data_IF_000613006809
#
_entry.id   IF_000613006809
#
_cell.length_a   1.000
_cell.length_b   1.000
_cell.length_c   1.000
_cell.angle_alpha   90.00
_cell.angle_beta   90.00
_cell.angle_gamma   90.00
#
_symmetry.space_group_name_H-M   'P 1'
#
loop_
_entity.id
_entity.type
_entity.pdbx_description
1 polymer ?
#
# COMPACT_ATOMS: atom_id res chain seq x y z
N UNK A 1 -54.16 4.09 18.68
CA UNK A 1 -53.50 3.17 18.07
C UNK A 1 -53.60 1.92 18.68
N UNK A 2 -53.95 1.19 17.23
CA UNK A 2 -54.24 -0.79 18.15
C UNK A 2 -52.44 -1.33 17.97
N UNK A 3 -52.54 -2.06 19.13
CA UNK A 3 -51.05 -2.98 19.23
C UNK A 3 -50.48 -3.01 18.18
N UNK A 4 -51.06 -3.95 17.05
CA UNK A 4 -50.89 -5.34 15.72
C UNK A 4 -50.50 -4.03 14.98
N UNK A 5 -50.27 -2.26 14.79
CA UNK A 5 -50.24 -1.04 13.74
C UNK A 5 -48.76 -0.78 14.91
N UNK A 6 -48.80 -0.49 15.77
CA UNK A 6 -47.17 -0.59 16.74
C UNK A 6 -46.19 -1.43 15.65
N UNK A 7 -46.37 -3.02 16.50
CA UNK A 7 -45.09 -3.71 16.06
C UNK A 7 -45.57 -4.15 14.36
N UNK A 8 -46.23 -3.70 13.58
CA UNK A 8 -45.92 -3.22 11.70
C UNK A 8 -45.22 -2.26 11.65
N UNK A 9 -45.18 -1.06 12.51
CA UNK A 9 -44.32 -0.34 12.04
C UNK A 9 -42.58 -0.32 12.51
N UNK A 10 -42.74 -1.18 14.25
CA UNK A 10 -41.49 -1.18 14.24
C UNK A 10 -40.74 -2.45 13.65
N UNK A 11 -41.59 -3.30 12.94
CA UNK A 11 -40.86 -3.96 11.94
C UNK A 11 -40.50 -3.95 10.71
N UNK A 12 -41.09 -2.69 10.37
CA UNK A 12 -40.98 -1.93 9.06
C UNK A 12 -39.94 -1.36 9.16
N UNK A 13 -39.33 -0.63 10.02
CA UNK A 13 -38.62 0.12 10.46
C UNK A 13 -37.12 -0.72 10.60
N UNK A 14 -37.55 -1.52 11.84
CA UNK A 14 -36.18 -2.69 11.54
C UNK A 14 -35.92 -3.45 10.23
N UNK A 15 -36.36 -4.09 9.27
CA UNK A 15 -36.51 -3.94 7.96
C UNK A 15 -35.37 -3.29 7.62
N UNK A 16 -35.79 -1.86 7.33
CA UNK A 16 -35.12 -1.09 6.69
C UNK A 16 -33.90 -0.47 6.66
N UNK A 17 -33.67 -0.44 8.47
CA UNK A 17 -32.30 -0.19 8.58
C UNK A 17 -31.69 -1.65 8.56
N UNK A 18 -32.02 -2.69 8.61
CA UNK A 18 -31.02 -4.18 8.12
C UNK A 18 -31.06 -3.99 6.80
N UNK A 19 -31.90 -3.25 5.91
CA UNK A 19 -31.15 -3.49 4.44
C UNK A 19 -30.56 -2.70 4.33
N UNK A 20 -30.32 -0.96 4.89
CA UNK A 20 -29.81 -0.03 4.31
C UNK A 20 -28.34 -0.02 4.92
N UNK A 21 -28.37 -1.21 6.12
CA UNK A 21 -26.64 -1.50 6.63
C UNK A 21 -26.12 -2.99 5.16
N UNK A 22 -26.85 -3.92 5.19
CA UNK A 22 -26.72 -4.71 3.99
C UNK A 22 -26.35 -3.88 2.38
N UNK A 23 -26.61 -2.94 2.48
CA UNK A 23 -26.54 -2.59 1.09
C UNK A 23 -25.18 -1.63 1.15
N UNK A 24 -24.85 -1.27 1.85
CA UNK A 24 -23.70 -0.59 2.74
C UNK A 24 -22.37 -0.88 2.28
N UNK A 25 -22.70 -2.78 2.98
CA UNK A 25 -21.67 -3.04 3.10
C UNK A 25 -21.41 -3.48 2.02
N UNK A 26 -22.36 -4.54 1.00
CA UNK A 26 -22.27 -5.03 -0.53
C UNK A 26 -21.63 -3.98 -1.16
N UNK A 27 -21.81 -2.46 -1.19
CA UNK A 27 -20.81 -1.24 -1.71
C UNK A 27 -19.43 -0.77 -1.51
N UNK A 28 -19.14 -1.18 -0.07
CA UNK A 28 -17.49 -0.89 0.42
C UNK A 28 -16.95 -2.43 0.38
N UNK A 29 -17.48 -3.36 0.10
CA UNK A 29 -17.23 -5.02 -0.18
C UNK A 29 -16.43 -4.86 -1.61
N UNK A 30 -17.84 -4.58 -2.64
CA UNK A 30 -17.26 -4.04 -3.88
C UNK A 30 -16.01 -3.15 -4.08
N UNK A 31 -15.79 -2.02 -3.65
CA UNK A 31 -14.89 -0.91 -4.02
C UNK A 31 -14.16 -1.23 -3.26
N UNK A 32 -14.03 -1.51 -2.15
CA UNK A 32 -12.67 -1.40 -1.08
C UNK A 32 -11.86 -2.33 -1.34
N UNK A 33 -11.94 -3.53 -1.37
CA UNK A 33 -11.72 -4.91 -1.10
C UNK A 33 -10.41 -5.26 -3.10
N UNK A 34 -10.87 -4.47 -3.62
CA UNK A 34 -9.66 -4.55 -4.83
C UNK A 34 -8.30 -2.88 -4.75
N UNK A 35 -6.83 -4.13 -4.07
CA UNK A 35 -6.41 -3.81 -3.97
C UNK A 35 -5.04 -3.38 -5.33
N UNK A 36 -5.67 -2.48 -6.01
CA UNK A 36 -4.63 -2.56 -7.34
C UNK A 36 -3.16 -2.72 -7.06
N UNK A 37 -2.58 -3.53 -7.95
CA UNK A 37 -1.19 -3.88 -8.07
C UNK A 37 -0.99 -2.91 -8.97
N UNK A 38 0.09 -2.30 -8.70
CA UNK A 38 0.97 -1.51 -9.57
C UNK A 38 1.40 -2.24 -10.34
N UNK A 39 2.22 -1.98 -11.33
CA UNK A 39 3.41 -2.36 -12.15
C UNK A 39 4.91 -1.63 -11.66
N UNK A 40 5.52 -2.54 -12.15
CA UNK A 40 6.83 -1.63 -12.28
C UNK A 40 7.46 -0.72 -13.35
N UNK A 41 7.44 0.47 -12.67
CA UNK A 41 7.78 1.43 -13.65
C UNK A 41 6.49 2.61 -13.24
N UNK A 42 5.35 1.90 -12.61
CA UNK A 42 4.13 3.06 -12.28
C UNK A 42 4.64 3.85 -11.14
N UNK A 43 4.07 4.94 -11.75
CA UNK A 43 4.21 5.89 -10.34
C UNK A 43 2.51 5.96 -9.43
N UNK A 44 2.66 6.26 -7.92
CA UNK A 44 1.53 6.98 -7.03
C UNK A 44 1.62 7.50 -6.25
N UNK A 45 0.57 8.23 -6.25
CA UNK A 45 0.42 9.48 -5.23
C UNK A 45 0.02 9.58 -3.73
N UNK A 46 0.77 9.71 -3.12
CA UNK A 46 0.44 9.28 -1.47
C UNK A 46 0.34 10.24 -1.00
N UNK A 47 -0.71 10.97 -0.49
CA UNK A 47 -0.58 12.32 0.59
C UNK A 47 0.22 13.40 -0.79
N UNK A 48 1.50 13.17 0.21
CA UNK A 48 2.66 14.32 -0.94
C UNK A 48 3.35 14.19 -1.75
N UNK A 49 3.72 12.75 -1.52
CA UNK A 49 4.86 12.02 -2.04
C UNK A 49 4.05 11.28 -3.23
N UNK A 50 4.81 11.91 -4.67
CA UNK A 50 4.55 10.44 -5.75
C UNK A 50 6.29 9.91 -5.88
N UNK A 51 5.38 8.55 -6.06
CA UNK A 51 6.38 7.18 -5.83
C UNK A 51 5.87 6.27 -7.09
N UNK A 52 7.10 5.93 -7.14
CA UNK A 52 7.44 4.42 -8.33
C UNK A 52 8.19 3.75 -7.80
N UNK A 53 8.30 2.23 -8.05
CA UNK A 53 8.73 1.20 -7.78
C UNK A 53 9.29 0.87 -9.70
N UNK A 54 10.71 0.69 -9.41
CA UNK A 54 11.41 0.73 -11.36
C UNK A 54 11.94 -0.58 -11.05
N UNK A 55 12.39 -1.34 -10.17
CA UNK A 55 13.53 -2.42 -10.36
C UNK A 55 13.20 -3.13 -8.93
N UNK A 56 13.51 -4.33 -9.29
CA UNK A 56 13.49 -5.26 -7.86
C UNK A 56 14.57 -6.48 -8.47
N UNK A 57 15.62 -6.74 -7.65
CA UNK A 57 16.46 -7.78 -7.98
C UNK A 57 16.91 -8.07 -6.34
N UNK A 58 17.61 -9.23 -6.24
CA UNK A 58 17.91 -9.97 -5.38
C UNK A 58 19.08 -10.06 -5.75
N UNK A 59 20.04 -10.60 -4.41
CA UNK A 59 21.52 -11.12 -3.97
C UNK A 59 21.45 -11.93 -3.12
N UNK A 60 22.81 -12.38 -2.43
CA UNK A 60 22.70 -13.25 -1.85
C UNK A 60 22.25 -12.89 -0.35
N UNK A 61 22.20 -11.42 -0.01
CA UNK A 61 22.00 -11.44 1.42
C UNK A 61 20.82 -10.13 1.39
N UNK A 62 20.33 -10.08 0.36
CA UNK A 62 19.16 -8.74 0.30
C UNK A 62 18.38 -8.95 -0.99
N UNK A 63 17.30 -8.21 -0.82
CA UNK A 63 16.45 -8.31 -1.92
C UNK A 63 16.53 -6.67 -2.04
N UNK A 64 16.99 -6.11 -3.29
CA UNK A 64 17.21 -4.95 -3.66
C UNK A 64 16.07 -4.58 -4.47
N UNK A 65 15.43 -3.25 -4.45
CA UNK A 65 14.44 -2.19 -5.33
C UNK A 65 15.16 -0.96 -5.23
N UNK A 66 15.15 -0.69 -6.61
CA UNK A 66 14.91 0.88 -7.08
C UNK A 66 13.68 1.33 -7.03
N UNK A 67 13.83 2.76 -5.84
CA UNK A 67 12.54 3.66 -6.09
C UNK A 67 12.64 4.58 -6.39
N UNK A 68 11.79 5.48 -6.81
CA UNK A 68 11.54 6.80 -6.91
C UNK A 68 10.57 7.36 -6.62
N UNK A 69 11.26 8.60 -5.46
CA UNK A 69 10.64 9.17 -5.13
C UNK A 69 10.50 11.06 -4.91
N UNK A 70 9.19 11.96 -4.85
CA UNK A 70 9.40 13.32 -5.35
C UNK A 70 8.20 13.70 -4.67
N UNK A 71 8.42 14.92 -4.05
CA UNK A 71 7.39 15.79 -3.58
C UNK A 71 7.62 16.58 -1.91
N UNK A 72 8.05 15.84 -1.31
CA UNK A 72 8.88 16.39 -0.07
C UNK A 72 10.10 16.56 0.05
N UNK A 73 10.06 17.73 0.53
CA UNK A 73 12.22 18.24 1.37
C UNK A 73 12.11 17.47 2.01
N UNK A 74 13.21 16.94 2.20
CA UNK A 74 13.57 16.41 3.11
C UNK A 74 13.52 15.19 3.92
N UNK A 75 11.99 14.93 3.48
CA UNK A 75 11.40 13.58 4.33
C UNK A 75 12.36 12.12 4.01
N UNK A 76 12.44 11.46 5.19
CA UNK A 76 12.73 10.16 5.35
C UNK A 76 12.66 8.99 4.03
N UNK A 77 13.42 8.94 2.74
CA UNK A 77 12.74 8.05 1.74
C UNK A 77 12.92 6.67 2.14
N UNK A 78 13.47 6.35 3.57
CA UNK A 78 13.38 4.84 3.87
C UNK A 78 12.49 4.60 4.60
N UNK A 79 11.78 4.92 5.45
CA UNK A 79 10.53 4.77 6.09
C UNK A 79 9.01 4.21 5.21
N UNK A 80 8.33 3.66 5.66
CA UNK A 80 7.13 3.64 4.59
C UNK A 80 6.61 2.60 3.74
N UNK A 81 8.26 1.98 3.32
CA UNK A 81 8.65 0.98 2.62
C UNK A 81 8.45 -0.49 3.40
N UNK A 82 7.24 -1.20 2.59
CA UNK A 82 7.35 -2.85 2.90
C UNK A 82 7.36 -3.92 1.99
N UNK A 83 8.00 -4.85 2.28
CA UNK A 83 7.83 -6.25 1.26
C UNK A 83 7.09 -7.14 1.82
N UNK A 84 6.29 -7.56 0.86
CA UNK A 84 4.96 -8.64 1.31
C UNK A 84 5.65 -9.74 0.59
N UNK A 85 5.91 -11.10 1.06
CA UNK A 85 6.41 -12.74 0.66
C UNK A 85 4.79 -13.68 1.23
N UNK A 86 3.98 -13.95 0.40
CA UNK A 86 2.59 -14.59 1.59
C UNK A 86 2.38 -13.81 2.65
N UNK A 87 2.36 -14.42 3.43
CA UNK A 87 1.67 -14.07 4.68
C UNK A 87 3.23 -13.13 5.44
N UNK A 88 4.35 -13.02 4.87
CA UNK A 88 5.22 -12.22 6.01
C UNK A 88 5.59 -10.78 5.38
N UNK A 89 5.39 -10.47 5.71
CA UNK A 89 5.63 -8.61 5.81
C UNK A 89 6.70 -7.93 6.73
N UNK A 90 7.89 -7.81 5.48
CA UNK A 90 9.67 -7.00 5.75
C UNK A 90 9.71 -5.86 5.73
N UNK A 91 10.17 -5.36 7.01
CA UNK A 91 10.25 -3.89 7.04
C UNK A 91 11.89 -3.47 5.95
N UNK A 92 11.90 -2.00 5.66
CA UNK A 92 13.14 -1.78 4.85
C UNK A 92 14.66 -1.96 5.93
N UNK A 93 15.40 -2.36 5.17
CA UNK A 93 16.48 -1.94 5.98
C UNK A 93 17.77 -1.51 5.28
N UNK A 94 18.28 -1.17 5.86
CA UNK A 94 19.96 -0.17 5.31
C UNK A 94 20.57 -0.98 4.18
N UNK A 95 21.30 -0.79 3.08
CA UNK A 95 21.76 -1.47 2.24
C UNK A 95 23.26 -1.88 2.99
N UNK A 96 23.50 -3.32 2.71
CA UNK A 96 24.76 -3.83 3.45
C UNK A 96 26.34 -4.04 2.84
N UNK A 97 25.80 -3.81 1.35
CA UNK A 97 27.02 -4.17 0.45
C UNK A 97 27.35 -2.52 -0.46
N UNK A 98 26.85 -1.99 -0.40
CA UNK A 98 27.02 -0.63 -1.37
C UNK A 98 26.56 -1.06 -2.52
N UNK A 99 25.03 -1.62 -2.85
CA UNK A 99 24.99 -2.32 -4.07
C UNK A 99 24.02 -1.33 -4.70
N UNK A 100 23.86 -0.36 -4.33
CA UNK A 100 23.36 1.30 -4.55
C UNK A 100 23.10 2.26 -4.10
N UNK A 101 22.15 3.24 -4.28
CA UNK A 101 22.19 4.30 -3.77
C UNK A 101 21.30 4.40 -2.43
N UNK A 102 21.80 4.44 -1.03
CA UNK A 102 21.17 4.24 -0.07
C UNK A 102 19.90 5.70 -0.29
N UNK A 103 18.28 4.77 0.52
CA UNK A 103 17.29 6.12 0.16
C UNK A 103 17.67 6.61 1.58
N UNK A 104 18.18 8.02 1.45
CA UNK A 104 18.17 8.96 2.86
C UNK A 104 17.22 10.28 2.94
N UNK A 105 17.03 11.04 2.09
CA UNK A 105 15.94 12.29 2.17
C UNK A 105 15.49 12.70 1.03
N UNK A 106 14.63 12.85 0.59
CA UNK A 106 13.63 12.80 -0.58
C UNK A 106 13.62 14.59 -0.94
N UNK A 107 13.68 14.87 -2.08
CA UNK A 107 13.62 16.03 -2.71
C UNK A 107 11.97 16.99 -3.00
N UNK A 108 11.53 17.90 -3.19
CA UNK A 108 10.38 18.31 -3.77
C UNK A 108 10.76 18.45 -5.04
N UNK A 109 11.80 19.79 -5.39
CA UNK A 109 11.99 19.95 -6.91
C UNK A 109 12.28 18.91 -8.25
N UNK A 110 13.01 17.79 -7.36
CA UNK A 110 13.22 16.42 -8.39
C UNK A 110 13.04 15.44 -7.99
N UNK A 111 12.81 14.16 -9.02
CA UNK A 111 13.39 12.66 -8.02
C UNK A 111 14.16 12.23 -7.35
N UNK A 112 13.97 11.49 -6.20
CA UNK A 112 15.27 10.82 -5.65
C UNK A 112 15.13 9.54 -6.07
N UNK A 113 15.83 9.14 -7.02
CA UNK A 113 16.45 7.53 -7.38
C UNK A 113 16.75 6.98 -5.88
N UNK A 114 16.63 6.04 -5.87
CA UNK A 114 17.44 5.22 -4.75
C UNK A 114 16.94 3.69 -4.78
N UNK A 115 18.10 2.83 -3.37
CA UNK A 115 17.48 1.42 -3.26
C UNK A 115 16.61 1.24 -1.94
N UNK A 116 16.16 0.47 -2.01
CA UNK A 116 15.85 0.27 -0.35
C UNK A 116 16.31 -1.67 -0.39
N UNK A 117 16.45 -1.61 0.63
CA UNK A 117 16.64 -3.31 0.75
C UNK A 117 15.63 -4.11 1.72
N UNK A 118 15.34 -5.42 1.40
CA UNK A 118 14.85 -6.40 2.43
C UNK A 118 15.43 -7.43 2.68
N UNK A 119 14.99 -8.34 3.73
CA UNK A 119 15.54 -9.46 3.75
C UNK A 119 15.68 -10.36 2.37
N UNK A 120 16.15 -11.38 2.34
CA UNK A 120 16.21 -12.47 1.18
C UNK A 120 14.69 -13.28 1.47
N UNK A 121 14.31 -13.50 1.07
CA UNK A 121 12.56 -14.47 0.69
C UNK A 121 13.06 -14.65 -0.29
N UNK A 122 12.25 -16.04 -0.08
CA UNK A 122 11.80 -17.37 -0.99
C UNK A 122 10.33 -16.81 -1.71
N UNK A 123 10.18 -16.39 -3.26
CA UNK A 123 8.79 -16.53 -3.40
C UNK A 123 8.92 -14.98 -4.29
N UNK A 124 8.20 -14.60 -4.67
CA UNK A 124 7.15 -13.33 -5.31
C UNK A 124 6.79 -12.12 -4.33
N UNK A 125 8.19 -11.26 -4.30
CA UNK A 125 7.51 -10.43 -3.28
C UNK A 125 6.70 -9.41 -3.77
N UNK A 126 6.18 -8.44 -3.36
CA UNK A 126 4.91 -7.09 -3.60
C UNK A 126 5.83 -6.63 -2.41
N UNK A 127 6.03 -5.16 -3.03
CA UNK A 127 6.46 -4.36 -2.53
C UNK A 127 5.30 -2.86 -2.27
N UNK A 128 5.56 -2.63 -1.25
CA UNK A 128 4.19 -1.45 -0.70
C UNK A 128 4.52 -0.76 -0.21
N UNK A 129 4.51 0.78 -0.21
CA UNK A 129 4.68 1.87 0.08
C UNK A 129 3.27 2.39 0.98
N UNK A 130 3.64 2.77 2.33
CA UNK A 130 2.27 3.34 3.42
C UNK A 130 2.86 4.81 3.52
N UNK A 131 1.81 5.85 3.02
CA UNK A 131 2.31 7.17 3.45
C UNK A 131 1.04 7.71 3.84
N UNK A 132 1.01 9.00 5.00
CA UNK A 132 -0.30 9.27 5.47
C UNK A 132 -2.06 8.93 5.35
N UNK A 133 -1.78 7.42 5.77
CA UNK A 133 -2.96 6.51 5.99
C UNK A 133 -3.42 5.67 4.57
N UNK A 134 -2.70 5.82 3.38
CA UNK A 134 -2.98 5.91 2.13
C UNK A 134 -1.33 4.52 2.04
N UNK A 135 -2.00 3.75 1.03
CA UNK A 135 -1.07 2.48 0.79
C UNK A 135 -1.30 2.23 -0.77
N UNK A 136 -0.13 1.95 -1.50
CA UNK A 136 0.12 1.17 -2.79
C UNK A 136 1.29 0.48 -3.09
N UNK A 137 0.87 -0.87 -3.43
CA UNK A 137 1.44 -2.41 -3.77
C UNK A 137 2.13 -2.22 -5.33
N UNK A 138 2.96 -2.66 -5.23
CA UNK A 138 3.68 -2.71 -6.74
C UNK A 138 3.71 -4.36 -6.92
N UNK A 139 3.26 -4.73 -7.76
CA UNK A 139 3.37 -6.40 -8.00
C UNK A 139 4.70 -6.61 -9.06
N UNK A 140 5.69 -7.53 -8.89
CA UNK A 140 7.72 -7.62 -8.77
C UNK A 140 7.30 -8.90 -9.83
N UNK A 141 6.30 -9.40 -10.04
CA UNK A 141 6.42 -10.51 -11.15
C UNK A 141 5.34 -10.03 -12.33
N UNK A 142 5.62 -10.60 -13.58
CA UNK A 142 4.81 -10.23 -14.71
C UNK A 142 3.43 -10.87 -14.91
#
# INVERSE_FOLDING_TARGET
MSTRKLIMWALFCGVLILGAGVFKLWQTTGDGAKVQLLQLGDSAVLGDMTVSVNTVSKNATQTLVEVSMQGVEGADALSGWRMLVGAVISEAQPLSDGSGTPCTTTKLAEPTLCTVAFPVSEGTPTIAYIRAGQQEQWATAP
#
